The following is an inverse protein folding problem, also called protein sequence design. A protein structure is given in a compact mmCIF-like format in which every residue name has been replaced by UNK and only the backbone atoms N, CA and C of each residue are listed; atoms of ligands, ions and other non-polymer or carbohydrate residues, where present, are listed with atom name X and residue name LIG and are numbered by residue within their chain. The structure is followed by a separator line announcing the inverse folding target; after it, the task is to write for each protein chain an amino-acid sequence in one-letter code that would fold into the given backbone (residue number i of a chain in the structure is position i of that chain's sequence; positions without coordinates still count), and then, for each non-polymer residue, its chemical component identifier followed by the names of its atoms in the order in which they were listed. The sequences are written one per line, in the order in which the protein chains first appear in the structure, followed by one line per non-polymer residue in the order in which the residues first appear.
data_IF_026853199809
#
_entry.id   IF_026853199809
#
_cell.length_a   1.000
_cell.length_b   1.000
_cell.length_c   1.000
_cell.angle_alpha   90.00
_cell.angle_beta   90.00
_cell.angle_gamma   90.00
#
_symmetry.space_group_name_H-M   'P 1'
#
loop_
_entity.id
_entity.type
_entity.pdbx_description
1 polymer ?
#
# COMPACT_ATOMS: atom_id res chain seq x y z
N UNK A 1 -7.01 4.11 13.66
CA UNK A 1 -8.65 2.99 14.71
C UNK A 1 -9.43 3.82 15.28
N UNK A 2 -8.81 4.46 16.54
CA UNK A 2 -9.59 4.54 17.33
C UNK A 2 -10.85 5.89 17.00
N UNK A 3 -9.98 7.51 16.36
CA UNK A 3 -10.62 8.55 16.08
C UNK A 3 -11.46 7.96 15.14
N UNK A 4 -11.34 7.11 13.82
CA UNK A 4 -12.35 6.61 13.08
C UNK A 4 -13.40 6.02 13.28
N UNK A 5 -13.52 5.11 14.31
CA UNK A 5 -14.48 4.69 15.11
C UNK A 5 -15.15 5.57 15.50
N UNK A 6 -15.24 6.54 16.73
CA UNK A 6 -14.98 7.76 17.10
C UNK A 6 -16.32 9.38 16.50
N UNK A 7 -15.82 8.94 15.29
CA UNK A 7 -16.20 9.78 13.96
C UNK A 7 -17.43 8.99 13.73
N UNK A 8 -17.20 7.68 13.52
CA UNK A 8 -18.84 7.23 12.86
C UNK A 8 -19.60 6.94 14.42
N UNK A 9 -19.43 6.79 15.92
CA UNK A 9 -20.14 7.30 16.78
C UNK A 9 -21.03 8.58 16.78
N UNK A 10 -20.18 9.26 16.42
CA UNK A 10 -20.95 10.95 16.31
C UNK A 10 -21.83 10.79 15.42
N UNK A 11 -21.57 10.36 13.89
CA UNK A 11 -22.35 10.05 12.86
C UNK A 11 -23.56 9.70 13.02
N UNK A 12 -23.34 8.37 13.67
CA UNK A 12 -24.48 7.41 13.98
C UNK A 12 -25.43 8.18 15.32
N UNK A 13 -24.96 8.81 15.87
CA UNK A 13 -25.64 9.68 16.92
C UNK A 13 -26.60 10.91 16.60
N UNK A 14 -26.03 11.66 15.33
CA UNK A 14 -26.66 12.84 14.03
C UNK A 14 -27.20 12.42 13.69
N UNK A 15 -27.50 10.73 12.94
CA UNK A 15 -28.56 10.22 12.28
C UNK A 15 -29.76 9.63 12.94
N UNK A 16 -29.57 9.51 14.42
CA UNK A 16 -30.64 9.18 15.27
C UNK A 16 -30.83 7.52 15.47
N UNK A 17 -29.78 6.79 14.92
CA UNK A 17 -29.68 5.68 14.42
C UNK A 17 -29.03 4.68 15.68
N UNK A 18 -30.23 4.14 16.23
CA UNK A 18 -29.47 4.06 17.52
C UNK A 18 -30.22 2.29 17.57
N UNK A 19 -30.62 1.72 16.64
CA UNK A 19 -30.82 0.18 16.31
C UNK A 19 -29.92 -0.30 15.89
N UNK A 20 -28.67 -1.68 16.50
CA UNK A 20 -27.47 -2.06 16.51
C UNK A 20 -27.54 -2.98 14.86
N UNK A 21 -27.78 -3.32 14.41
CA UNK A 21 -28.17 -4.08 13.29
C UNK A 21 -27.86 -2.64 12.47
N UNK A 22 -28.91 -1.53 12.19
CA UNK A 22 -29.01 -0.47 11.34
C UNK A 22 -27.43 0.62 11.73
N UNK A 23 -26.87 0.37 12.89
CA UNK A 23 -25.16 1.27 13.15
C UNK A 23 -24.62 -0.05 12.43
N UNK A 24 -24.31 -1.22 12.84
CA UNK A 24 -23.21 -1.86 12.12
C UNK A 24 -23.44 -1.82 10.47
N UNK A 25 -24.36 -2.15 9.84
CA UNK A 25 -24.58 -1.75 8.37
C UNK A 25 -23.89 -0.26 8.19
N UNK A 26 -24.52 0.67 8.29
CA UNK A 26 -23.79 2.06 8.37
C UNK A 26 -21.92 2.06 8.55
N UNK A 27 -21.51 1.40 9.67
CA UNK A 27 -19.95 1.26 9.82
C UNK A 27 -19.45 0.60 8.76
N UNK A 28 -20.14 -0.23 8.26
CA UNK A 28 -19.95 -1.19 7.45
C UNK A 28 -19.80 -0.86 6.08
N UNK A 29 -20.78 0.19 5.86
CA UNK A 29 -20.77 0.91 4.24
C UNK A 29 -20.05 2.12 4.20
N UNK A 30 -19.42 2.53 5.18
CA UNK A 30 -18.59 3.71 5.30
C UNK A 30 -17.13 2.48 5.32
N UNK A 31 -16.90 1.85 5.74
CA UNK A 31 -15.36 1.26 5.84
C UNK A 31 -15.26 0.53 4.71
N UNK A 32 -16.31 0.16 3.55
CA UNK A 32 -15.67 -0.59 2.48
C UNK A 32 -15.93 0.90 1.92
N UNK A 33 -16.21 1.74 1.75
CA UNK A 33 -16.08 2.99 0.68
C UNK A 33 -14.55 3.61 1.06
N UNK A 34 -13.93 3.46 2.36
CA UNK A 34 -12.37 3.52 2.02
C UNK A 34 -11.41 2.67 1.89
N UNK A 35 -12.15 1.49 1.81
CA UNK A 35 -11.57 0.43 1.14
C UNK A 35 -11.31 0.34 -0.19
N UNK A 36 -12.37 0.79 -0.98
CA UNK A 36 -12.83 1.10 -2.61
C UNK A 36 -11.16 2.29 -2.64
N UNK A 37 -11.61 3.56 -2.18
CA UNK A 37 -11.09 4.51 -2.38
C UNK A 37 -9.44 4.28 -1.81
N UNK A 38 -8.72 3.06 -1.08
CA UNK A 38 -7.67 2.50 -0.99
C UNK A 38 -7.28 1.80 -2.39
N UNK A 39 -7.76 1.22 -2.65
CA UNK A 39 -8.09 0.58 -4.26
C UNK A 39 -7.57 0.95 -5.14
N UNK A 40 -8.55 1.89 -5.59
CA UNK A 40 -8.42 3.14 -6.29
C UNK A 40 -7.03 3.29 -6.53
N UNK A 41 -7.15 3.92 -4.91
CA UNK A 41 -5.17 4.65 -4.87
C UNK A 41 -4.35 4.05 -5.46
N UNK A 42 -4.24 2.76 -4.83
CA UNK A 42 -3.22 1.77 -5.40
C UNK A 42 -3.35 1.40 -6.76
N UNK A 43 -3.90 1.51 -7.32
CA UNK A 43 -4.28 1.37 -8.90
C UNK A 43 -3.63 2.05 -9.24
N UNK A 44 -3.82 3.76 -9.36
CA UNK A 44 -3.72 4.92 -9.79
C UNK A 44 -2.23 5.07 -9.77
N UNK A 45 -1.77 4.71 -8.34
CA UNK A 45 -0.40 4.53 -8.10
C UNK A 45 0.26 3.88 -8.97
N UNK A 46 0.20 2.63 -9.24
CA UNK A 46 0.83 0.97 -9.71
C UNK A 46 0.61 1.79 -11.42
N UNK A 47 -0.18 2.10 -11.94
CA UNK A 47 0.05 3.63 -13.16
C UNK A 47 0.92 4.47 -13.44
N UNK A 48 0.62 4.98 -12.51
CA UNK A 48 1.83 6.44 -12.74
C UNK A 48 3.33 5.38 -12.25
N UNK A 49 3.36 4.45 -11.34
CA UNK A 49 4.94 3.86 -11.71
C UNK A 49 5.73 3.18 -12.92
N UNK A 50 4.23 2.52 -13.76
CA UNK A 50 4.30 1.88 -14.71
C UNK A 50 4.38 3.09 -16.04
N UNK A 51 3.86 4.39 -15.67
CA UNK A 51 4.43 5.44 -16.54
C UNK A 51 6.03 5.50 -16.65
N UNK A 52 6.18 5.91 -15.27
CA UNK A 52 7.69 6.34 -15.42
C UNK A 52 8.87 5.52 -15.95
N UNK A 53 8.59 3.44 -15.60
CA UNK A 53 9.41 2.80 -16.39
C UNK A 53 9.22 2.83 -18.03
N UNK A 54 8.10 3.17 -18.47
CA UNK A 54 7.77 2.86 -19.67
C UNK A 54 8.37 4.72 -20.37
N UNK A 55 8.98 5.89 -19.59
CA UNK A 55 8.96 6.92 -20.00
C UNK A 55 10.66 6.74 -20.43
N UNK A 56 11.12 6.01 -18.60
CA UNK A 56 12.74 5.87 -18.71
C UNK A 56 13.11 4.95 -20.21
N UNK A 57 12.43 3.93 -20.27
CA UNK A 57 12.62 3.28 -21.16
C UNK A 57 12.92 3.90 -22.89
N UNK A 58 11.75 4.34 -22.83
CA UNK A 58 11.33 5.21 -24.20
C UNK A 58 12.49 6.23 -24.62
N UNK A 59 13.05 6.71 -23.34
CA UNK A 59 13.58 7.82 -23.31
C UNK A 59 14.88 7.70 -23.51
N UNK A 60 15.83 7.10 -22.26
CA UNK A 60 17.22 7.16 -22.30
C UNK A 60 17.23 5.62 -22.14
N UNK A 61 16.67 4.21 -23.00
CA UNK A 61 17.31 2.92 -22.87
C UNK A 61 16.59 2.53 -21.20
N UNK A 62 17.28 0.88 -21.41
CA UNK A 62 17.10 0.00 -20.75
C UNK A 62 18.53 -0.31 -19.26
N UNK A 63 19.49 0.55 -19.96
CA UNK A 63 20.74 0.38 -19.64
C UNK A 63 21.06 1.37 -18.01
N UNK A 64 21.88 2.51 -18.18
CA UNK A 64 22.29 3.03 -16.49
C UNK A 64 20.90 3.56 -16.14
N UNK A 65 19.54 4.59 -16.81
CA UNK A 65 19.03 5.42 -16.19
C UNK A 65 18.02 4.43 -15.91
N UNK A 66 17.42 3.14 -16.02
CA UNK A 66 16.46 2.38 -15.52
C UNK A 66 17.49 1.62 -13.98
N UNK A 67 18.58 1.50 -14.20
CA UNK A 67 19.16 0.97 -12.90
C UNK A 67 18.99 1.84 -11.58
N UNK A 68 19.12 3.29 -12.65
CA UNK A 68 19.34 4.37 -11.78
C UNK A 68 17.96 4.53 -10.62
N UNK A 69 16.78 4.63 -11.72
CA UNK A 69 15.45 4.26 -10.79
C UNK A 69 15.00 3.36 -10.15
N UNK A 70 15.42 2.30 -10.68
CA UNK A 70 15.18 0.97 -9.94
C UNK A 70 16.22 1.39 -8.34
N UNK A 71 16.83 1.58 -8.57
CA UNK A 71 18.09 1.85 -7.23
C UNK A 71 17.45 2.62 -6.27
N UNK A 72 16.95 3.89 -6.69
CA UNK A 72 16.57 4.95 -6.10
C UNK A 72 14.94 4.40 -5.53
N UNK A 73 14.53 4.08 -6.18
CA UNK A 73 12.64 3.10 -5.70
C UNK A 73 13.34 2.28 -4.37
N UNK A 74 14.78 1.09 -4.44
CA UNK A 74 14.62 0.24 -4.19
C UNK A 74 14.83 0.80 -2.19
N UNK A 75 16.30 2.14 -2.68
CA UNK A 75 16.69 2.87 -1.49
C UNK A 75 15.37 3.53 -0.09
N UNK A 76 14.40 3.96 -1.38
CA UNK A 76 13.36 4.47 -0.45
C UNK A 76 12.49 3.79 0.18
N UNK A 77 12.43 3.54 1.62
CA UNK A 77 11.53 2.99 2.34
C UNK A 77 10.15 2.70 1.50
N UNK A 78 9.17 4.05 1.31
CA UNK A 78 7.72 3.90 1.18
C UNK A 78 7.59 3.17 -0.04
N UNK A 79 9.06 3.91 -1.61
CA UNK A 79 8.52 2.72 -2.57
C UNK A 79 8.73 1.35 -2.38
N UNK A 80 10.07 0.76 -2.04
CA UNK A 80 10.10 -0.22 -1.67
C UNK A 80 8.65 -1.04 -1.00
N UNK A 81 8.26 -0.29 0.27
CA UNK A 81 7.15 -1.60 1.11
C UNK A 81 6.22 -1.17 0.18
N UNK A 82 5.74 -0.28 -0.79
CA UNK A 82 4.72 -0.02 -1.73
C UNK A 82 4.62 -1.44 -2.75
N UNK A 83 6.37 -0.95 -3.34
CA UNK A 83 6.65 -2.45 -4.41
C UNK A 83 5.96 -3.97 -4.21
N UNK A 84 6.83 -3.77 -3.09
CA UNK A 84 6.31 -5.21 -2.03
C UNK A 84 5.10 -5.48 -2.07
N UNK A 85 4.42 -4.68 -1.72
CA UNK A 85 2.58 -5.21 -1.27
C UNK A 85 1.67 -5.27 -2.04
N UNK A 86 2.60 -4.28 -3.41
CA UNK A 86 1.07 -4.27 -4.54
C UNK A 86 1.61 -4.64 -5.82
N UNK A 87 3.09 -5.19 -6.23
CA UNK A 87 4.07 -5.59 -6.82
C UNK A 87 3.64 -4.44 -8.39
N UNK A 88 4.94 -4.36 -8.68
CA UNK A 88 5.56 -3.39 -9.95
C UNK A 88 5.90 -4.57 -10.94
N UNK A 89 5.26 -5.04 -12.43
CA UNK A 89 5.82 -5.85 -13.19
C UNK A 89 7.14 -5.52 -14.11
N UNK A 90 6.87 -4.27 -14.20
CA UNK A 90 8.27 -3.89 -14.84
C UNK A 90 9.16 -3.54 -13.82
N UNK A 91 9.33 -3.13 -12.70
CA UNK A 91 10.34 -3.52 -11.63
C UNK A 91 10.66 -4.94 -11.46
N UNK A 92 9.76 -5.41 -11.84
CA UNK A 92 10.10 -7.21 -11.82
C UNK A 92 11.14 -7.76 -12.55
N UNK A 93 10.75 -7.61 -13.99
CA UNK A 93 11.40 -7.49 -15.40
C UNK A 93 13.04 -7.06 -15.14
N UNK A 94 13.01 -5.85 -14.81
CA UNK A 94 14.39 -5.06 -14.19
C UNK A 94 15.22 -5.36 -13.13
N UNK A 95 14.75 -6.32 -12.46
CA UNK A 95 15.30 -6.58 -11.12
C UNK A 95 14.95 -7.75 -10.47
N UNK A 96 15.88 -9.27 -11.02
CA UNK A 96 15.26 -10.52 -10.53
C UNK A 96 16.02 -10.66 -9.15
N UNK A 97 17.13 -10.03 -8.69
CA UNK A 97 18.18 -10.13 -7.69
C UNK A 97 16.86 -9.76 -6.14
N UNK A 98 16.46 -8.71 -6.34
CA UNK A 98 15.74 -8.43 -5.02
C UNK A 98 14.78 -8.56 -4.39
N UNK A 99 13.36 -9.30 -4.94
CA UNK A 99 12.29 -10.28 -4.50
C UNK A 99 13.04 -10.76 -3.22
N UNK A 100 14.18 -11.14 -3.13
CA UNK A 100 14.62 -12.20 -1.82
C UNK A 100 14.97 -11.06 -0.33
N UNK A 101 15.57 -9.87 -0.75
CA UNK A 101 15.58 -9.06 0.14
C UNK A 101 14.15 -8.29 0.94
N UNK A 102 13.82 -8.03 0.47
CA UNK A 102 12.24 -7.19 0.56
C UNK A 102 11.12 -8.58 1.17
N UNK A 103 11.38 -10.06 0.98
CA UNK A 103 10.53 -10.47 1.59
C UNK A 103 10.98 -11.03 3.25
N UNK A 104 12.72 -10.77 2.82
CA UNK A 104 13.50 -10.93 4.21
C UNK A 104 13.03 -10.27 5.15
N UNK A 105 13.12 -8.98 5.03
CA UNK A 105 13.05 -8.25 5.61
C UNK A 105 11.20 -7.81 6.12
N UNK A 106 10.23 -8.18 5.57
CA UNK A 106 8.77 -8.22 5.76
C UNK A 106 8.95 -9.24 6.78
N UNK A 107 10.01 -10.64 6.59
CA UNK A 107 9.91 -12.05 7.72
C UNK A 107 10.41 -10.90 9.07
N UNK A 108 11.50 -10.70 8.88
CA UNK A 108 12.10 -9.90 10.22
C UNK A 108 10.95 -8.45 10.85
N UNK A 109 10.50 -8.07 10.08
CA UNK A 109 9.35 -7.27 11.25
C UNK A 109 8.58 -8.03 11.42
N UNK A 110 7.70 -8.89 10.94
CA UNK A 110 7.16 -9.41 11.68
C UNK A 110 7.25 -10.59 12.72
N UNK A 111 8.31 -11.28 12.60
CA UNK A 111 8.97 -11.91 13.64
C UNK A 111 9.20 -10.75 14.94
N UNK A 112 10.01 -9.51 14.78
CA UNK A 112 9.77 -8.31 15.79
C UNK A 112 8.43 -7.90 16.76
N UNK A 113 7.29 -7.97 16.10
CA UNK A 113 6.09 -7.80 15.98
C UNK A 113 5.75 -8.91 16.83
N UNK A 114 6.06 -9.80 16.80
CA UNK A 114 5.34 -11.08 17.23
C UNK A 114 6.13 -11.23 18.99
N UNK A 115 7.47 -10.80 18.56
CA UNK A 115 7.81 -10.91 20.06
C UNK A 115 7.91 -9.58 20.81
N UNK A 116 7.31 -8.76 20.26
CA UNK A 116 7.15 -7.64 21.20
C UNK A 116 6.07 -7.60 21.89
N UNK A 117 5.19 -8.69 21.27
CA UNK A 117 3.78 -9.18 21.70
C UNK A 117 3.87 -9.79 22.89
N UNK A 118 5.20 -10.49 22.97
CA UNK A 118 5.24 -11.33 24.36
C UNK A 118 5.76 -10.61 25.64
N UNK A 119 6.04 -9.40 25.52
CA UNK A 119 6.04 -8.28 26.95
C UNK A 119 4.60 -7.70 27.79
#
# INVERSE_FOLDING_TARGET
MIATLQEYLLTLTQKDITDKKKAFAFIKKEFEKIVYDMEKNVQATKERMENVFVFVEDTFGKEQEMLLVVTELTANYYSAKFIGKYGADKYFENNKELLFYERQQDIMKELSLLDGMML
#
